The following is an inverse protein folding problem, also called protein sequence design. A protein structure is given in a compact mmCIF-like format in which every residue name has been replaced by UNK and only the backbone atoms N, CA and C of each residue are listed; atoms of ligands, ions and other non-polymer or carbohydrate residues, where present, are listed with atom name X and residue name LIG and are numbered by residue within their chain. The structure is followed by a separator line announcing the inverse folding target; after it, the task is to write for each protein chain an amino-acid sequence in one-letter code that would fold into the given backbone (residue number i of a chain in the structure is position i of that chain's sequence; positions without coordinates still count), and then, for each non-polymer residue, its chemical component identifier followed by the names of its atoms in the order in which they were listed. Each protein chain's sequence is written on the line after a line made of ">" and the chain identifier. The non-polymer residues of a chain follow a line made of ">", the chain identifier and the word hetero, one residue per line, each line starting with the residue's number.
data_IF_633887209990
#
_entry.id   IF_633887209990
#
_cell.length_a   1.000
_cell.length_b   1.000
_cell.length_c   1.000
_cell.angle_alpha   90.00
_cell.angle_beta   90.00
_cell.angle_gamma   90.00
#
_symmetry.space_group_name_H-M   'P 1'
#
loop_
_entity.id
_entity.type
_entity.pdbx_description
1 polymer ?
#
# COMPACT_ATOMS: atom_id res chain seq x y z
N UNK A 1 -1.70 -35.96 -5.57
CA UNK A 1 -0.71 -35.33 -4.00
C UNK A 1 -0.87 -33.61 -4.20
N UNK A 2 -1.94 -33.49 -2.89
CA UNK A 2 -2.90 -32.07 -2.70
C UNK A 2 -1.41 -31.40 -2.26
N UNK A 3 -1.19 -30.11 -2.78
CA UNK A 3 -0.24 -29.42 -2.33
C UNK A 3 -1.70 -27.94 -1.07
N UNK A 4 -1.66 -28.28 -0.07
CA UNK A 4 -2.60 -27.07 0.79
C UNK A 4 -1.30 -26.04 0.45
N UNK A 5 -1.93 -25.25 -0.21
CA UNK A 5 -1.58 -23.95 -0.11
C UNK A 5 -2.10 -22.79 1.00
N UNK A 6 -1.66 -23.19 2.42
CA UNK A 6 -1.91 -22.67 3.52
C UNK A 6 -1.53 -21.43 3.62
N UNK A 7 -2.71 -20.42 3.84
CA UNK A 7 -2.66 -18.83 4.34
C UNK A 7 -1.68 -19.03 5.55
N UNK A 8 -0.46 -19.32 5.46
CA UNK A 8 0.07 -18.92 6.44
C UNK A 8 0.30 -17.20 7.03
N UNK A 9 -0.34 -17.24 8.12
CA UNK A 9 -0.40 -15.95 9.05
C UNK A 9 1.27 -16.00 9.61
N UNK A 10 1.41 -14.33 9.33
CA UNK A 10 3.21 -14.03 9.56
C UNK A 10 3.30 -14.68 11.18
N UNK A 11 2.65 -14.49 11.90
CA UNK A 11 3.25 -15.22 13.41
C UNK A 11 2.93 -16.84 13.45
N UNK A 12 2.03 -17.47 12.28
CA UNK A 12 2.39 -18.78 12.47
C UNK A 12 3.91 -19.50 11.69
N UNK A 13 4.30 -18.67 10.63
CA UNK A 13 5.41 -18.65 10.16
C UNK A 13 6.23 -18.32 11.43
N UNK A 14 6.50 -17.67 11.87
CA UNK A 14 7.56 -17.18 12.94
C UNK A 14 7.10 -18.43 13.90
N UNK A 15 6.38 -18.98 14.40
CA UNK A 15 5.95 -19.90 15.34
C UNK A 15 6.37 -21.48 14.72
N UNK A 16 6.75 -21.81 13.70
CA UNK A 16 6.70 -22.84 13.04
C UNK A 16 8.60 -22.95 12.84
N UNK A 17 9.48 -21.79 12.58
CA UNK A 17 10.77 -21.64 12.59
C UNK A 17 11.36 -21.27 13.64
N UNK A 18 10.33 -21.18 14.94
CA UNK A 18 11.08 -20.30 16.62
C UNK A 18 11.14 -22.29 16.85
N UNK A 19 11.04 -23.27 16.39
CA UNK A 19 11.26 -24.04 17.59
C UNK A 19 12.29 -25.05 17.21
N UNK A 20 13.47 -24.87 16.46
CA UNK A 20 14.62 -25.46 15.65
C UNK A 20 15.84 -25.37 16.49
N UNK A 21 16.05 -24.64 17.59
CA UNK A 21 17.16 -24.52 18.43
C UNK A 21 17.66 -26.12 19.28
N UNK A 22 18.70 -26.73 18.69
CA UNK A 22 19.13 -27.70 18.87
C UNK A 22 19.20 -28.13 20.28
N UNK A 23 18.62 -28.70 20.73
CA UNK A 23 18.42 -29.66 22.77
C UNK A 23 19.91 -30.23 22.56
N UNK A 24 21.13 -28.70 23.20
CA UNK A 24 22.16 -29.59 23.91
C UNK A 24 22.30 -28.58 25.08
N UNK A 25 22.66 -28.81 26.30
CA UNK A 25 23.35 -27.51 27.68
C UNK A 25 22.06 -26.81 28.08
N UNK A 26 21.09 -26.86 28.96
CA UNK A 26 20.63 -26.45 29.78
C UNK A 26 21.41 -25.44 30.62
N UNK A 27 21.46 -24.26 31.27
CA UNK A 27 21.52 -23.76 32.41
C UNK A 27 20.66 -22.74 32.38
N UNK A 28 19.68 -22.36 33.40
CA UNK A 28 19.21 -21.07 34.01
C UNK A 28 19.01 -19.81 33.87
N UNK A 29 17.96 -19.32 33.49
CA UNK A 29 16.75 -18.45 33.70
C UNK A 29 16.03 -18.17 33.85
N UNK A 30 14.81 -17.28 34.10
CA UNK A 30 13.17 -17.51 34.35
C UNK A 30 13.23 -16.38 33.13
N UNK A 31 12.05 -15.82 32.47
CA UNK A 31 11.33 -14.61 32.42
C UNK A 31 11.17 -15.34 30.86
N UNK A 32 9.85 -15.40 30.89
CA UNK A 32 9.32 -15.37 28.93
C UNK A 32 9.18 -13.76 28.65
N UNK A 33 9.70 -13.31 27.66
CA UNK A 33 9.86 -12.09 27.09
C UNK A 33 10.01 -12.28 25.49
N UNK A 34 9.18 -12.59 25.21
CA UNK A 34 9.75 -12.53 23.48
C UNK A 34 10.13 -11.25 23.25
N UNK A 35 11.60 -11.24 22.92
CA UNK A 35 12.61 -10.37 22.82
C UNK A 35 12.30 -10.11 21.37
N UNK A 36 11.38 -9.12 21.10
CA UNK A 36 11.57 -7.72 19.61
C UNK A 36 13.24 -7.66 20.50
N UNK A 37 13.97 -7.72 19.96
CA UNK A 37 15.16 -7.38 19.83
C UNK A 37 15.13 -6.08 19.69
N UNK A 38 15.87 -4.86 20.60
CA UNK A 38 15.35 -3.70 20.61
C UNK A 38 16.38 -3.04 19.05
N UNK A 39 15.72 -2.98 18.36
CA UNK A 39 16.25 -2.37 16.36
C UNK A 39 16.73 -0.92 17.01
N UNK A 40 18.14 -0.96 17.33
CA UNK A 40 19.19 0.04 17.34
C UNK A 40 19.35 0.81 16.14
N UNK A 41 19.08 2.34 15.88
CA UNK A 41 19.44 2.63 14.41
C UNK A 41 20.70 2.83 14.61
N UNK A 42 21.78 2.73 13.37
CA UNK A 42 23.22 3.12 13.67
C UNK A 42 23.18 4.24 13.34
N UNK A 43 24.44 5.00 13.51
CA UNK A 43 24.77 6.37 13.05
C UNK A 43 25.03 6.26 11.58
N UNK A 44 24.93 7.40 11.49
CA UNK A 44 25.03 7.88 9.81
C UNK A 44 26.30 7.68 9.25
N UNK A 45 27.75 7.20 9.72
CA UNK A 45 28.88 6.38 8.86
C UNK A 45 28.95 5.26 9.24
N UNK A 46 28.37 4.11 9.93
CA UNK A 46 27.78 2.98 10.10
C UNK A 46 26.53 2.08 9.39
N UNK A 47 25.41 3.12 9.02
CA UNK A 47 24.47 2.91 8.22
C UNK A 47 24.58 2.31 6.81
N UNK A 48 25.24 3.28 6.09
CA UNK A 48 25.89 2.31 4.24
C UNK A 48 26.10 0.85 4.93
N UNK A 49 27.13 0.46 5.47
CA UNK A 49 27.58 -0.23 5.30
C UNK A 49 26.88 -1.60 6.47
N UNK A 50 25.71 -1.42 7.10
CA UNK A 50 24.77 -2.10 7.45
C UNK A 50 23.63 -2.37 6.67
N UNK A 51 23.31 -1.25 6.34
CA UNK A 51 21.90 -1.42 5.05
C UNK A 51 22.66 -2.83 4.09
N UNK A 52 23.62 -2.39 3.49
CA UNK A 52 24.46 -3.44 2.56
C UNK A 52 24.25 -4.88 3.35
N UNK A 53 25.49 -4.67 4.52
CA UNK A 53 25.03 -5.84 5.13
C UNK A 53 23.83 -6.78 5.06
N UNK A 54 22.43 -5.80 5.47
CA UNK A 54 21.18 -6.55 5.29
C UNK A 54 20.72 -6.34 3.80
N UNK A 55 21.36 -5.84 3.29
CA UNK A 55 20.44 -6.06 1.78
C UNK A 55 21.18 -7.74 1.30
N UNK A 56 23.00 -7.76 1.42
CA UNK A 56 22.87 -9.57 0.89
C UNK A 56 22.26 -10.40 1.88
N UNK A 57 22.45 -10.34 3.05
CA UNK A 57 21.08 -11.56 4.06
C UNK A 57 19.54 -11.62 3.31
N UNK A 58 18.77 -10.55 2.84
CA UNK A 58 17.86 -10.06 2.32
C UNK A 58 18.20 -10.92 0.96
N UNK A 59 19.17 -10.79 0.14
CA UNK A 59 19.36 -11.25 -0.86
C UNK A 59 19.80 -12.96 -1.00
N UNK A 60 19.93 -13.49 -0.20
CA UNK A 60 20.49 -14.90 0.29
C UNK A 60 19.48 -15.57 -0.25
N UNK A 61 20.38 -17.07 -1.05
CA UNK A 61 19.09 -18.06 -1.30
C UNK A 61 19.34 -19.01 0.02
N UNK A 62 21.04 -18.72 0.74
CA UNK A 62 21.71 -19.83 1.51
C UNK A 62 20.84 -19.53 3.28
N UNK A 63 20.30 -18.46 3.17
CA UNK A 63 19.90 -17.46 4.60
C UNK A 63 18.26 -18.10 4.50
N UNK A 64 18.01 -18.27 6.28
CA UNK A 64 16.84 -18.89 6.14
C UNK A 64 15.70 -18.05 5.93
N UNK A 65 14.51 -17.87 5.24
CA UNK A 65 13.27 -16.96 5.46
C UNK A 65 13.13 -16.42 6.59
N UNK A 66 12.94 -16.64 7.90
CA UNK A 66 13.33 -16.17 8.76
C UNK A 66 14.20 -14.81 9.08
N UNK A 67 15.50 -15.34 8.81
CA UNK A 67 16.23 -14.26 9.15
C UNK A 67 16.36 -13.60 7.89
N UNK A 68 16.11 -13.71 6.85
CA UNK A 68 15.61 -12.54 5.61
C UNK A 68 14.36 -11.73 5.85
N UNK A 69 13.57 -12.16 6.36
CA UNK A 69 12.52 -11.69 7.22
C UNK A 69 12.72 -10.31 8.10
N UNK A 70 13.51 -10.94 8.97
CA UNK A 70 13.98 -10.06 9.72
C UNK A 70 15.06 -9.32 9.49
N UNK A 71 15.58 -9.04 8.93
CA UNK A 71 16.78 -7.93 7.86
C UNK A 71 15.70 -7.15 7.25
N UNK A 72 14.87 -7.62 6.64
CA UNK A 72 13.56 -6.71 5.78
C UNK A 72 12.67 -5.60 6.80
N UNK A 73 12.41 -6.51 8.45
CA UNK A 73 11.90 -5.80 8.92
C UNK A 73 12.97 -4.65 9.66
N UNK A 74 14.05 -5.35 10.23
CA UNK A 74 15.05 -4.19 10.15
C UNK A 74 15.04 -2.70 9.49
N UNK A 75 15.40 -3.11 8.42
CA UNK A 75 15.41 -2.44 7.34
C UNK A 75 14.07 -1.24 7.31
N UNK A 76 12.61 -1.63 7.19
CA UNK A 76 11.32 -0.80 7.76
C UNK A 76 11.62 -0.31 8.72
N UNK A 77 12.04 -0.92 9.78
CA UNK A 77 12.21 0.04 11.21
C UNK A 77 13.15 1.12 11.35
N UNK A 78 14.27 0.95 10.54
CA UNK A 78 14.80 2.20 10.33
C UNK A 78 14.46 2.96 9.55
N UNK A 79 14.03 2.84 8.39
CA UNK A 79 13.33 4.43 7.80
C UNK A 79 12.55 4.58 8.26
N UNK A 80 11.42 3.96 9.61
CA UNK A 80 10.80 4.57 10.27
C UNK A 80 11.02 5.51 11.21
N UNK A 81 11.84 4.71 12.00
CA UNK A 81 12.60 5.47 12.96
C UNK A 81 13.66 6.95 12.70
N UNK A 82 14.49 6.61 11.67
CA UNK A 82 14.57 8.04 11.40
C UNK A 82 14.44 9.13 11.05
N UNK A 83 14.46 10.46 11.72
CA UNK A 83 14.69 11.45 11.81
C UNK A 83 14.22 12.13 10.66
N UNK A 84 13.72 13.25 10.00
CA UNK A 84 13.38 13.67 8.97
C UNK A 84 14.83 14.13 7.90
N UNK A 85 15.50 15.10 8.62
CA UNK A 85 16.73 15.25 7.93
C UNK A 85 18.11 14.05 7.78
N UNK A 86 18.05 13.30 8.50
CA UNK A 86 18.93 12.20 8.34
C UNK A 86 18.57 10.93 7.09
N UNK A 87 17.17 11.23 7.48
CA UNK A 87 16.48 10.06 6.32
C UNK A 87 16.36 10.82 4.72
N UNK A 88 16.00 12.29 5.05
CA UNK A 88 16.37 12.85 3.51
C UNK A 88 18.10 12.88 2.72
N UNK A 89 19.08 12.82 4.12
CA UNK A 89 20.63 13.18 3.29
C UNK A 89 21.04 11.41 3.24
N UNK A 90 20.31 10.45 3.68
CA UNK A 90 20.55 9.20 3.41
C UNK A 90 20.04 8.27 2.70
N UNK A 91 18.76 8.90 2.21
CA UNK A 91 17.89 7.53 1.79
C UNK A 91 18.21 7.74 0.25
N UNK A 92 18.95 8.34 -0.50
CA UNK A 92 19.38 8.33 -2.25
C UNK A 92 20.53 6.84 -1.81
N UNK A 93 21.41 7.02 -0.96
CA UNK A 93 22.19 6.64 -0.69
C UNK A 93 21.68 4.63 -0.47
N UNK A 94 20.60 4.43 0.75
CA UNK A 94 20.77 3.67 1.07
C UNK A 94 20.02 2.61 -0.13
N UNK A 95 18.65 3.67 -0.86
CA UNK A 95 18.02 2.80 -1.87
C UNK A 95 19.38 2.24 -3.21
N UNK A 96 20.41 3.10 -2.99
CA UNK A 96 21.18 2.00 -4.27
C UNK A 96 21.58 1.16 -3.54
N UNK A 97 21.49 0.86 -2.43
CA UNK A 97 21.86 -0.56 -2.04
C UNK A 97 21.05 -1.29 -1.84
N UNK A 98 19.82 -1.40 -1.31
CA UNK A 98 18.20 -2.25 -1.13
C UNK A 98 17.85 -1.95 -2.35
N UNK A 99 17.64 -1.47 -3.68
CA UNK A 99 16.75 -1.01 -4.75
C UNK A 99 16.76 -2.95 -5.33
N UNK A 100 17.79 -3.52 -5.42
CA UNK A 100 17.98 -4.51 -6.34
C UNK A 100 17.08 -6.19 -5.32
N UNK A 101 17.72 -5.82 -4.28
CA UNK A 101 17.38 -6.70 -3.16
C UNK A 101 15.53 -6.73 -2.97
N UNK A 102 15.16 -5.30 -3.05
CA UNK A 102 13.48 -5.23 -2.73
C UNK A 102 12.97 -5.71 -4.08
N UNK A 103 13.30 -5.63 -5.12
CA UNK A 103 12.87 -5.96 -6.49
C UNK A 103 12.87 -7.73 -6.60
N UNK A 104 13.96 -8.24 -5.78
CA UNK A 104 14.01 -10.04 -5.86
C UNK A 104 12.91 -10.51 -5.06
N UNK A 105 13.12 -9.72 -3.56
CA UNK A 105 11.87 -10.08 -2.49
C UNK A 105 10.41 -9.89 -2.88
N UNK A 106 10.62 -8.55 -3.25
CA UNK A 106 8.88 -8.32 -4.02
C UNK A 106 8.49 -9.16 -4.95
N UNK A 107 9.48 -9.94 -5.94
CA UNK A 107 8.97 -10.69 -6.64
C UNK A 107 8.87 -12.43 -6.21
N UNK A 108 9.11 -12.50 -5.34
CA UNK A 108 9.24 -14.24 -4.66
C UNK A 108 7.91 -14.14 -4.17
N UNK A 109 7.23 -16.10 -4.51
CA UNK A 109 6.47 -16.64 -4.48
C UNK A 109 6.47 -17.03 -2.97
N UNK A 110 6.76 -16.58 -1.83
CA UNK A 110 6.91 -16.56 -0.61
C UNK A 110 6.58 -15.30 0.06
N UNK A 111 5.02 -15.54 0.21
CA UNK A 111 4.13 -14.02 0.84
C UNK A 111 4.72 -13.10 1.93
N UNK A 112 5.22 -13.53 2.82
CA UNK A 112 5.73 -13.06 4.10
C UNK A 112 6.81 -12.36 3.36
N UNK A 113 7.75 -12.95 2.22
CA UNK A 113 8.95 -12.10 2.07
C UNK A 113 8.20 -10.93 0.86
N UNK A 114 7.60 -11.38 0.15
CA UNK A 114 7.10 -10.61 -0.86
C UNK A 114 6.41 -8.96 -0.32
N UNK A 115 5.63 -9.56 0.79
CA UNK A 115 4.95 -8.84 1.48
C UNK A 115 5.70 -7.42 2.35
N UNK A 116 6.81 -8.18 3.24
CA UNK A 116 7.61 -7.61 3.76
C UNK A 116 8.32 -6.28 3.34
N UNK A 117 8.88 -6.81 1.83
CA UNK A 117 9.67 -5.75 0.51
C UNK A 117 8.78 -4.85 0.32
N UNK A 118 7.28 -4.91 0.12
CA UNK A 118 6.44 -4.12 -0.20
C UNK A 118 6.17 -3.47 0.88
N UNK A 119 5.93 -4.08 2.41
CA UNK A 119 6.00 -2.75 3.22
C UNK A 119 7.01 -1.41 3.35
N UNK A 120 8.23 -1.88 3.28
CA UNK A 120 9.86 -1.31 3.15
C UNK A 120 9.53 -0.21 2.07
N UNK A 121 9.47 -0.62 0.50
CA UNK A 121 9.15 0.08 -0.45
C UNK A 121 7.63 1.60 -0.12
N UNK A 122 6.44 0.68 0.54
CA UNK A 122 5.83 1.82 0.74
C UNK A 122 5.96 2.81 2.04
N UNK A 123 6.90 2.78 3.18
CA UNK A 123 7.67 3.33 4.18
C UNK A 123 8.61 4.41 3.45
N UNK A 124 9.63 3.77 2.06
CA UNK A 124 10.24 4.68 1.17
C UNK A 124 9.20 5.57 0.37
N UNK A 125 8.20 5.22 0.03
CA UNK A 125 7.11 6.22 -0.77
C UNK A 125 6.91 7.37 -0.14
N UNK A 126 5.93 6.92 1.20
CA UNK A 126 5.46 7.99 2.13
C UNK A 126 6.16 9.00 2.66
N UNK A 127 7.57 8.61 2.95
CA UNK A 127 8.53 9.40 3.26
C UNK A 127 9.52 10.62 2.60
N UNK A 128 9.55 9.86 1.51
CA UNK A 128 10.53 10.41 0.41
C UNK A 128 9.88 11.71 -0.67
N UNK A 129 10.48 12.86 -0.45
CA UNK A 129 9.58 14.10 -1.33
C UNK A 129 9.69 13.68 -2.75
N UNK A 130 8.75 13.73 -3.56
CA UNK A 130 8.59 13.65 -5.43
C UNK A 130 9.63 14.28 -6.04
N UNK A 131 10.34 15.36 -5.29
CA UNK A 131 11.39 15.89 -6.13
C UNK A 131 12.57 15.14 -6.14
N UNK A 132 12.48 13.86 -5.02
CA UNK A 132 14.14 13.12 -5.01
C UNK A 132 14.09 12.18 -6.18
N UNK A 133 12.70 11.86 -6.46
CA UNK A 133 12.67 10.49 -7.38
C UNK A 133 13.17 11.06 -8.95
N UNK A 134 13.19 12.76 -9.28
CA UNK A 134 13.55 12.77 -10.67
C UNK A 134 14.44 12.42 -11.35
N UNK A 135 15.52 12.12 -10.17
CA UNK A 135 17.32 11.75 -11.20
C UNK A 135 17.69 10.83 -9.81
N UNK A 136 18.81 9.87 -10.26
CA UNK A 136 19.66 9.07 -9.60
C UNK A 136 18.82 7.54 -8.78
N UNK A 137 19.58 7.06 -7.92
CA UNK A 137 19.29 5.94 -7.53
C UNK A 137 17.61 5.64 -6.96
N UNK A 138 16.99 6.85 -6.63
CA UNK A 138 15.76 6.72 -6.59
C UNK A 138 14.61 6.76 -8.24
N UNK A 139 15.35 7.48 -8.28
CA UNK A 139 14.42 7.12 -9.64
C UNK A 139 14.86 5.96 -11.15
N UNK A 140 15.84 5.36 -10.53
CA UNK A 140 16.09 4.58 -11.28
C UNK A 140 15.29 3.17 -10.57
N UNK A 141 15.65 2.67 -9.15
CA UNK A 141 14.72 2.20 -8.16
C UNK A 141 13.26 2.14 -8.10
N UNK A 142 12.71 3.53 -8.98
CA UNK A 142 10.82 3.62 -8.72
C UNK A 142 10.77 2.61 -10.09
N UNK A 143 11.40 2.84 -11.19
CA UNK A 143 11.04 2.42 -12.65
C UNK A 143 10.99 0.79 -12.43
N UNK A 144 12.33 0.13 -11.98
CA UNK A 144 12.50 -1.47 -11.14
C UNK A 144 11.49 -1.88 -10.62
N UNK A 145 11.37 -0.79 -9.45
CA UNK A 145 10.15 -1.57 -8.29
C UNK A 145 8.76 -1.71 -9.08
N UNK A 146 8.39 -1.14 -9.73
CA UNK A 146 6.97 -0.58 -10.36
C UNK A 146 6.91 -1.56 -11.43
N UNK A 147 8.20 -2.44 -12.19
CA UNK A 147 8.16 -3.17 -13.48
C UNK A 147 7.45 -4.50 -12.50
N UNK A 148 8.69 -4.76 -11.71
CA UNK A 148 8.29 -5.81 -10.50
C UNK A 148 6.51 -6.03 -9.93
N UNK A 149 6.27 -4.74 -9.32
CA UNK A 149 4.96 -5.33 -8.20
C UNK A 149 3.90 -5.21 -9.33
N UNK A 150 3.87 -4.46 -10.56
CA UNK A 150 2.54 -4.69 -11.64
C UNK A 150 2.40 -6.17 -12.12
N UNK A 151 3.55 -7.24 -11.87
CA UNK A 151 3.24 -8.86 -12.43
C UNK A 151 2.53 -9.29 -11.56
N UNK A 152 3.30 -8.57 -9.74
CA UNK A 152 2.11 -9.32 -8.68
C UNK A 152 0.62 -8.60 -8.46
N UNK A 153 0.05 -7.60 -9.11
CA UNK A 153 -1.16 -7.43 -8.40
C UNK A 153 -2.57 -8.29 -8.76
N UNK A 154 -1.90 -9.27 -9.73
CA UNK A 154 -3.18 -9.91 -10.14
C UNK A 154 -2.79 -11.40 -9.38
N UNK A 155 -1.60 -11.55 -9.04
CA UNK A 155 -1.23 -13.19 -8.75
C UNK A 155 -2.65 -14.10 -8.16
N UNK A 156 -2.95 -15.10 -7.80
CA UNK A 156 -3.78 -15.67 -7.24
C UNK A 156 -3.61 -15.88 -5.83
N UNK A 157 -2.14 -15.89 -5.27
CA UNK A 157 -1.99 -15.31 -3.39
C UNK A 157 -2.54 -13.72 -3.31
N UNK A 158 -3.75 -13.67 -2.87
CA UNK A 158 -4.47 -12.48 -2.27
C UNK A 158 -3.40 -11.68 -1.77
N UNK A 159 -2.62 -12.10 -0.84
CA UNK A 159 -2.30 -11.34 -0.16
C UNK A 159 -0.61 -10.94 -0.62
N UNK A 160 -0.11 -11.42 -1.64
CA UNK A 160 0.98 -10.76 -2.44
C UNK A 160 0.23 -9.84 -3.54
N UNK A 161 -1.10 -9.53 -3.98
CA UNK A 161 -2.01 -8.94 -5.25
C UNK A 161 -2.38 -8.20 -4.15
N UNK A 162 -2.65 -7.80 -2.92
CA UNK A 162 -2.86 -6.62 -1.89
C UNK A 162 -2.14 -5.76 -2.04
N UNK A 163 -0.53 -6.38 -1.29
CA UNK A 163 0.71 -5.92 -0.78
C UNK A 163 1.52 -5.17 -1.67
N UNK A 164 1.70 -5.64 -3.32
CA UNK A 164 1.60 -5.01 -4.14
C UNK A 164 1.21 -4.24 -5.31
N UNK A 165 -0.50 -4.20 -4.58
CA UNK A 165 -1.09 -3.40 -5.11
C UNK A 165 -0.68 -1.98 -4.35
N UNK A 166 -1.06 -2.19 -3.12
CA UNK A 166 -0.97 -1.19 -1.71
C UNK A 166 1.11 -0.46 -2.20
N UNK A 167 1.64 -1.31 -2.11
CA UNK A 167 3.16 -0.78 -2.62
C UNK A 167 3.16 0.49 -3.91
N UNK A 168 2.40 -0.13 -5.06
CA UNK A 168 2.62 0.07 -6.56
C UNK A 168 1.82 1.72 -6.12
N UNK A 169 0.64 1.77 -5.72
CA UNK A 169 0.02 3.44 -5.59
C UNK A 169 0.39 4.14 -4.39
N UNK A 170 1.45 3.82 -3.56
CA UNK A 170 2.29 4.39 -2.82
C UNK A 170 3.22 5.22 -2.84
N UNK A 171 4.03 4.17 -4.34
CA UNK A 171 5.07 4.63 -4.89
C UNK A 171 4.85 5.80 -6.44
N UNK A 172 3.44 5.64 -6.75
CA UNK A 172 2.64 6.10 -7.74
C UNK A 172 2.54 7.69 -7.14
N UNK A 173 1.96 7.68 -6.32
CA UNK A 173 1.65 9.08 -4.89
C UNK A 173 3.13 9.58 -4.74
N UNK A 174 3.51 8.72 -4.17
CA UNK A 174 4.97 9.34 -3.09
C UNK A 174 5.60 9.88 -3.95
N UNK A 175 5.99 9.30 -5.44
CA UNK A 175 7.19 9.97 -6.54
C UNK A 175 6.17 10.77 -7.14
N UNK A 176 5.48 11.52 -6.88
CA UNK A 176 4.35 12.32 -7.55
C UNK A 176 4.28 12.15 -9.08
N UNK A 177 3.54 10.87 -9.05
CA UNK A 177 3.23 10.64 -10.94
C UNK A 177 4.21 10.49 -12.00
N UNK A 178 5.63 10.16 -11.32
CA UNK A 178 6.72 10.31 -12.25
C UNK A 178 6.71 9.46 -13.09
N UNK A 179 7.51 10.35 -14.38
CA UNK A 179 7.17 9.77 -15.59
C UNK A 179 7.84 7.85 -15.82
N UNK A 180 9.30 7.66 -14.90
CA UNK A 180 9.48 6.46 -14.92
C UNK A 180 8.37 5.02 -14.31
N UNK A 181 7.79 5.73 -13.32
CA UNK A 181 6.46 4.65 -12.72
C UNK A 181 5.53 4.39 -13.82
N UNK A 182 5.25 5.62 -14.10
CA UNK A 182 4.02 5.80 -15.13
C UNK A 182 4.64 4.40 -16.38
N UNK A 183 5.94 4.92 -17.08
CA UNK A 183 6.27 4.04 -18.01
C UNK A 183 6.56 2.80 -17.82
N UNK A 184 6.89 1.91 -16.29
CA UNK A 184 6.43 0.76 -16.15
C UNK A 184 5.43 0.11 -16.13
N UNK A 185 4.25 1.18 -15.61
CA UNK A 185 2.69 1.02 -16.01
C UNK A 185 2.18 0.61 -17.03
N UNK A 186 2.77 1.41 -18.02
CA UNK A 186 2.53 1.32 -19.33
C UNK A 186 2.86 -0.21 -20.36
N UNK A 187 3.39 -0.38 -20.01
CA UNK A 187 4.60 -1.27 -20.65
C UNK A 187 3.62 -2.75 -20.01
N UNK A 188 3.64 -2.48 -18.87
CA UNK A 188 2.63 -3.80 -18.06
C UNK A 188 1.35 -3.62 -17.88
N UNK A 189 0.60 -3.03 -19.09
CA UNK A 189 -0.68 -2.76 -19.43
C UNK A 189 -0.68 -3.17 -20.69
N UNK A 190 0.37 -2.79 -21.34
CA UNK A 190 0.35 -3.10 -22.58
C UNK A 190 1.04 -4.69 -23.14
N UNK A 191 1.69 -5.15 -22.21
CA UNK A 191 1.97 -6.89 -22.01
C UNK A 191 0.94 -8.01 -21.57
N UNK A 192 -0.34 -6.99 -20.81
CA UNK A 192 -0.76 -7.65 -20.10
C UNK A 192 -2.41 -8.11 -20.64
N UNK A 193 -2.67 -9.19 -20.93
CA UNK A 193 -4.31 -9.52 -20.73
C UNK A 193 -5.55 -9.33 -20.15
N UNK A 194 -5.16 -9.94 -19.30
CA UNK A 194 -6.07 -9.80 -17.53
C UNK A 194 -6.61 -8.58 -17.28
N UNK A 195 -7.88 -8.96 -16.78
CA UNK A 195 -8.91 -7.67 -17.22
C UNK A 195 -8.30 -6.92 -15.82
N UNK A 196 -8.46 -7.67 -14.90
CA UNK A 196 -8.02 -7.20 -13.25
C UNK A 196 -6.16 -6.24 -13.54
N UNK A 197 -5.60 -6.75 -14.16
CA UNK A 197 -4.39 -6.11 -14.96
C UNK A 197 -4.62 -4.63 -15.16
N UNK A 198 -5.67 -4.66 -16.19
CA UNK A 198 -5.57 -3.85 -16.67
C UNK A 198 -6.44 -2.10 -16.40
N UNK A 199 -7.18 -3.01 -15.50
CA UNK A 199 -8.38 -1.71 -14.44
C UNK A 199 -7.26 -1.20 -13.55
N UNK A 200 -6.76 -2.40 -12.61
CA UNK A 200 -5.56 -1.61 -11.42
C UNK A 200 -4.25 -0.72 -12.45
N UNK A 201 -4.04 -1.06 -13.73
CA UNK A 201 -3.04 -0.28 -14.40
C UNK A 201 -3.85 0.69 -14.57
N UNK A 202 -4.46 1.13 -15.66
CA UNK A 202 -5.45 2.05 -16.02
C UNK A 202 -5.62 3.13 -14.12
N UNK A 203 -6.17 2.21 -13.59
CA UNK A 203 -6.56 3.22 -12.20
C UNK A 203 -5.03 3.71 -11.62
N UNK A 204 -3.80 3.05 -11.54
CA UNK A 204 -2.41 3.43 -11.45
C UNK A 204 -2.32 5.06 -11.84
N UNK A 205 -2.77 5.30 -13.23
CA UNK A 205 -2.16 5.80 -14.66
C UNK A 205 -2.94 7.48 -14.51
N UNK A 206 -4.43 7.17 -13.50
CA UNK A 206 -5.22 8.36 -13.57
C UNK A 206 -4.79 8.96 -12.20
N UNK A 207 -4.56 7.79 -11.54
CA UNK A 207 -3.59 8.18 -9.80
C UNK A 207 -2.46 9.31 -10.16
N UNK A 208 -1.53 8.38 -11.08
CA UNK A 208 -0.49 9.39 -11.19
C UNK A 208 -0.28 10.41 -12.16
N UNK A 209 -1.48 10.72 -12.86
CA UNK A 209 -1.66 12.53 -13.83
C UNK A 209 -2.30 13.29 -12.27
N UNK A 210 -3.37 12.47 -11.62
CA UNK A 210 -3.85 13.89 -10.73
C UNK A 210 -2.37 14.00 -9.85
N UNK A 211 -1.83 13.50 -9.20
CA UNK A 211 -0.49 13.27 -8.04
C UNK A 211 0.95 14.13 -8.85
N UNK A 212 0.87 14.07 -10.40
CA UNK A 212 1.49 14.74 -10.93
C UNK A 212 0.89 16.51 -11.04
N UNK A 213 0.02 17.06 -10.74
CA UNK A 213 -0.52 17.84 -10.92
C UNK A 213 -0.89 18.37 -12.47
N UNK A 214 -1.01 17.01 -13.39
CA UNK A 214 -0.60 16.67 -14.94
C UNK A 214 0.46 17.34 -15.23
N UNK A 215 1.71 17.51 -14.53
CA UNK A 215 3.05 17.86 -15.17
C UNK A 215 3.41 16.91 -16.35
N UNK A 216 3.32 15.45 -16.18
CA UNK A 216 3.32 14.41 -16.79
C UNK A 216 2.73 14.57 -18.17
N UNK A 217 1.24 15.26 -18.16
CA UNK A 217 0.58 15.24 -19.78
C UNK A 217 1.21 15.43 -20.92
N UNK A 218 1.77 16.51 -20.18
CA UNK A 218 2.54 17.37 -21.36
C UNK A 218 4.17 16.75 -22.17
N UNK A 219 4.55 15.79 -21.30
CA UNK A 219 5.70 15.05 -21.46
C UNK A 219 5.95 13.68 -22.30
N UNK A 220 4.37 13.21 -21.98
CA UNK A 220 3.89 11.74 -22.38
C UNK A 220 2.73 11.85 -23.24
N UNK A 221 3.27 11.82 -24.73
CA UNK A 221 1.73 12.00 -26.03
C UNK A 221 1.33 10.11 -26.07
N UNK A 222 2.09 9.27 -25.15
CA UNK A 222 1.60 7.94 -24.96
C UNK A 222 0.19 7.70 -23.79
N UNK A 223 0.00 8.54 -23.01
CA UNK A 223 -1.09 8.77 -21.94
C UNK A 223 -2.67 8.87 -22.81
N UNK A 224 -2.57 9.40 -23.53
CA UNK A 224 -3.86 10.07 -24.70
C UNK A 224 -3.90 8.47 -25.24
N UNK A 225 -2.74 8.36 -26.32
CA UNK A 225 -2.84 6.89 -26.95
C UNK A 225 -3.41 5.78 -26.26
N UNK A 226 -3.16 5.21 -24.75
CA UNK A 226 -3.48 4.14 -24.32
C UNK A 226 -4.79 4.56 -23.38
N UNK A 227 -5.40 5.42 -23.01
CA UNK A 227 -6.71 6.39 -23.02
C UNK A 227 -7.48 5.80 -23.78
N UNK A 228 -7.42 6.38 -25.02
CA UNK A 228 -8.40 6.22 -26.53
C UNK A 228 -8.48 4.56 -26.32
N UNK A 229 -7.46 4.02 -26.65
CA UNK A 229 -7.18 2.50 -26.56
C UNK A 229 -8.18 1.55 -25.88
N UNK A 230 -8.20 1.74 -24.63
CA UNK A 230 -8.36 1.07 -23.32
C UNK A 230 -9.86 1.81 -23.35
N UNK A 231 -10.61 2.75 -23.46
CA UNK A 231 -12.15 3.16 -23.84
C UNK A 231 -13.31 1.96 -24.98
N UNK A 232 -11.76 1.75 -25.72
CA UNK A 232 -12.87 0.67 -26.86
C UNK A 232 -12.48 -0.93 -26.25
N UNK A 233 -11.78 -1.21 -25.56
CA UNK A 233 -10.82 -2.10 -25.46
C UNK A 233 -11.38 -2.44 -23.79
N UNK A 234 -11.44 -3.69 -23.58
CA UNK A 234 -11.76 -4.57 -22.30
C UNK A 234 -13.26 -4.47 -21.67
N UNK A 235 -13.36 -4.98 -20.41
CA UNK A 235 -14.61 -5.09 -19.87
C UNK A 235 -15.10 -3.45 -19.54
N UNK A 236 -16.13 -3.19 -18.81
CA UNK A 236 -16.99 -2.19 -18.32
C UNK A 236 -16.23 -1.33 -17.53
N UNK A 237 -15.72 -2.17 -16.46
CA UNK A 237 -14.94 -1.56 -15.46
C UNK A 237 -13.72 -0.85 -16.44
N UNK A 238 -13.14 -1.71 -16.85
CA UNK A 238 -11.48 -1.47 -17.73
C UNK A 238 -12.15 0.14 -18.68
N UNK A 239 -13.27 -0.06 -19.45
CA UNK A 239 -13.48 1.24 -20.26
C UNK A 239 -14.06 2.33 -19.26
N UNK A 240 -14.66 2.11 -17.91
CA UNK A 240 -14.84 2.89 -17.40
C UNK A 240 -13.31 4.10 -16.72
N UNK A 241 -12.43 2.83 -15.82
CA UNK A 241 -11.40 3.39 -15.44
C UNK A 241 -10.09 4.43 -16.89
N UNK A 242 -10.29 3.77 -17.79
CA UNK A 242 -9.89 4.39 -19.70
C UNK A 242 -10.30 6.02 -19.73
N UNK A 243 -12.09 6.39 -19.55
CA UNK A 243 -12.71 7.46 -19.32
C UNK A 243 -11.75 8.28 -18.30
N UNK A 244 -12.30 7.77 -17.07
CA UNK A 244 -11.44 8.41 -15.67
C UNK A 244 -10.14 9.21 -16.05
N UNK A 245 -9.14 8.28 -16.81
CA UNK A 245 -7.96 8.61 -17.22
C UNK A 245 -8.26 9.58 -18.45
N UNK A 246 -9.12 9.39 -19.21
CA UNK A 246 -8.96 10.50 -20.63
C UNK A 246 -9.71 11.82 -19.80
N UNK A 247 -10.66 11.98 -18.93
CA UNK A 247 -11.33 13.04 -18.45
C UNK A 247 -10.28 13.66 -17.33
N UNK A 248 -9.32 12.66 -16.61
CA UNK A 248 -7.79 13.74 -15.79
C UNK A 248 -7.23 14.52 -16.93
N UNK A 249 -6.58 13.60 -18.12
CA UNK A 249 -5.65 14.48 -19.22
C UNK A 249 -6.49 15.25 -19.45
N UNK A 250 -7.73 15.46 -19.89
CA UNK A 250 -8.47 16.77 -20.61
C UNK A 250 -8.80 18.40 -19.50
N UNK A 251 -8.59 17.30 -18.10
CA UNK A 251 -9.28 18.88 -17.46
C UNK A 251 -7.54 19.24 -17.20
N UNK A 252 -6.63 18.10 -17.12
CA UNK A 252 -5.26 19.23 -16.61
C UNK A 252 -4.41 19.83 -18.07
N UNK A 253 -4.72 19.54 -19.22
CA UNK A 253 -3.99 19.78 -20.62
C UNK A 253 -5.14 21.22 -20.80
N UNK A 254 -6.35 21.06 -20.50
CA UNK A 254 -7.57 22.16 -21.32
C UNK A 254 -7.98 21.41 -22.85
N UNK A 255 -7.30 20.25 -23.52
CA UNK A 255 -7.37 20.09 -24.43
C UNK A 255 -7.86 18.47 -25.09
N UNK A 256 -8.76 18.48 -25.78
CA UNK A 256 -9.28 17.03 -26.07
C UNK A 256 -8.01 16.73 -27.39
N UNK A 257 -7.51 15.47 -26.95
CA UNK A 257 -6.22 14.78 -27.64
C UNK A 257 -6.93 13.67 -28.10
N UNK A 258 -7.98 13.25 -28.19
CA UNK A 258 -8.48 12.40 -28.91
C UNK A 258 -9.90 12.89 -29.83
N UNK A 259 -9.73 11.95 -30.64
CA UNK A 259 -11.23 11.61 -31.00
C UNK A 259 -12.58 10.40 -30.50
N UNK A 260 -13.36 11.23 -29.87
CA UNK A 260 -14.25 10.28 -28.97
C UNK A 260 -15.62 10.00 -29.89
N UNK A 261 -15.96 8.74 -30.05
CA UNK A 261 -17.54 8.10 -30.47
C UNK A 261 -18.16 8.50 -29.45
N UNK A 262 -19.75 9.00 -30.34
CA UNK A 262 -20.84 9.38 -30.44
C UNK A 262 -21.16 8.77 -28.29
N UNK A 263 -21.13 7.47 -28.51
CA UNK A 263 -22.10 6.82 -27.54
C UNK A 263 -20.79 7.18 -26.27
N UNK A 264 -19.33 6.85 -27.00
CA UNK A 264 -18.46 7.52 -25.39
C UNK A 264 -18.29 8.77 -25.10
N UNK A 265 -19.11 9.63 -25.37
CA UNK A 265 -18.96 11.39 -25.03
C UNK A 265 -20.14 11.53 -24.41
N UNK A 266 -21.04 10.53 -24.35
CA UNK A 266 -22.27 10.45 -22.97
C UNK A 266 -21.81 10.14 -21.93
N UNK A 267 -21.10 8.88 -21.56
CA UNK A 267 -20.54 8.55 -20.57
C UNK A 267 -19.43 9.44 -20.10
N UNK A 268 -18.60 10.08 -20.98
CA UNK A 268 -17.38 11.01 -20.43
C UNK A 268 -18.44 11.99 -19.70
N UNK A 269 -18.97 12.62 -20.09
CA UNK A 269 -19.65 13.76 -20.02
C UNK A 269 -20.81 13.18 -18.53
N UNK A 270 -21.03 11.92 -18.12
CA UNK A 270 -21.58 11.59 -17.28
C UNK A 270 -20.87 11.56 -15.65
N UNK A 271 -19.46 10.72 -16.52
CA UNK A 271 -18.26 10.53 -15.32
C UNK A 271 -17.73 11.82 -14.96
N UNK A 272 -17.80 12.50 -16.05
CA UNK A 272 -16.82 14.03 -15.79
C UNK A 272 -17.52 14.83 -14.42
N UNK A 273 -18.75 14.81 -14.35
CA UNK A 273 -19.42 15.60 -13.06
C UNK A 273 -18.91 14.91 -12.06
N UNK A 274 -18.91 13.62 -11.78
CA UNK A 274 -18.12 12.79 -10.69
C UNK A 274 -16.97 12.89 -10.17
N UNK A 275 -16.30 12.71 -11.56
CA UNK A 275 -14.82 13.00 -10.93
C UNK A 275 -14.01 14.48 -10.89
N UNK A 276 -14.65 15.30 -11.59
CA UNK A 276 -13.79 16.71 -11.80
C UNK A 276 -13.80 17.59 -10.33
N UNK A 277 -14.73 16.91 -9.32
CA UNK A 277 -15.04 17.57 -8.29
C UNK A 277 -13.80 16.91 -7.08
N UNK A 278 -13.10 16.16 -7.53
CA UNK A 278 -11.84 15.58 -6.71
C UNK A 278 -10.62 15.60 -7.42
N UNK A 279 -10.57 15.62 -8.52
CA UNK A 279 -9.35 15.71 -9.61
C UNK A 279 -8.35 16.69 -8.78
N UNK A 280 -8.07 17.70 -7.74
CA UNK A 280 -7.60 18.28 -7.23
C UNK A 280 -6.88 17.45 -5.68
N UNK A 281 -7.50 16.47 -5.42
CA UNK A 281 -7.72 15.78 -4.58
C UNK A 281 -7.03 14.40 -4.27
N UNK A 282 -5.75 13.68 -4.69
CA UNK A 282 -5.20 12.31 -4.93
C UNK A 282 -5.82 11.59 -4.13
N UNK A 283 -5.69 11.97 -3.06
CA UNK A 283 -6.36 10.86 -2.18
C UNK A 283 -8.03 10.70 -2.43
N UNK A 284 -8.84 11.56 -2.66
CA UNK A 284 -10.28 11.46 -2.76
C UNK A 284 -10.00 10.89 -4.27
N UNK A 285 -9.38 11.37 -5.47
CA UNK A 285 -9.17 10.04 -6.32
C UNK A 285 -9.32 8.55 -6.43
N UNK A 286 -7.59 7.99 -5.52
CA UNK A 286 -7.42 7.01 -5.47
C UNK A 286 -8.49 6.16 -5.00
N UNK A 287 -8.89 7.06 -3.72
CA UNK A 287 -10.53 5.95 -2.94
C UNK A 287 -11.98 6.12 -3.72
N UNK A 288 -11.83 7.05 -4.91
CA UNK A 288 -12.72 6.40 -5.68
C UNK A 288 -12.57 5.68 -6.76
N UNK A 289 -11.27 5.53 -7.25
CA UNK A 289 -10.40 4.80 -8.43
C UNK A 289 -10.69 3.01 -7.73
N UNK A 290 -9.96 3.04 -6.82
CA UNK A 290 -9.77 1.83 -6.30
C UNK A 290 -10.55 1.08 -4.81
N UNK A 291 -11.66 2.31 -4.44
CA UNK A 291 -12.64 1.53 -3.25
C UNK A 291 -11.96 2.18 -2.25
N UNK A 292 -12.65 2.10 -1.19
CA UNK A 292 -11.99 2.37 0.21
C UNK A 292 -10.83 1.55 0.76
N UNK A 293 -9.80 1.87 1.32
CA UNK A 293 -8.38 0.96 1.70
C UNK A 293 -9.02 0.45 3.19
N UNK A 294 -8.67 -0.76 3.57
CA UNK A 294 -9.05 -0.85 4.99
C UNK A 294 -7.75 -0.90 5.60
N UNK A 295 -7.16 -0.18 5.08
CA UNK A 295 -5.75 -0.33 5.96
C UNK A 295 -5.77 1.57 6.31
N UNK A 296 -6.56 1.94 7.04
CA UNK A 296 -5.88 3.14 8.31
C UNK A 296 -5.25 2.70 9.53
N UNK A 297 -4.48 2.41 9.47
CA UNK A 297 -3.54 2.05 10.75
C UNK A 297 -3.52 2.88 11.78
N UNK A 298 -3.88 2.96 12.45
CA UNK A 298 -4.21 4.05 13.73
C UNK A 298 -3.02 4.54 13.88
N UNK A 299 -2.53 5.90 13.48
CA UNK A 299 -1.13 5.88 14.35
C UNK A 299 -1.63 6.39 15.45
N UNK A 300 -1.39 5.92 16.23
CA UNK A 300 -1.50 5.85 18.21
C UNK A 300 -0.02 7.15 18.33
N UNK A 301 -0.62 8.39 18.41
CA UNK A 301 0.15 9.44 18.77
C UNK A 301 0.30 9.02 20.22
N UNK A 302 1.51 8.70 20.28
CA UNK A 302 2.09 9.20 22.10
C UNK A 302 2.66 10.23 21.85
N UNK A 303 1.62 10.87 22.96
CA UNK A 303 1.19 12.00 23.22
C UNK A 303 2.65 12.58 24.56
N UNK A 304 3.41 13.56 24.49
CA UNK A 304 4.66 13.42 24.94
C UNK A 304 4.09 13.49 26.60
N UNK A 305 4.94 12.90 27.52
CA UNK A 305 4.40 13.07 29.14
C UNK A 305 5.61 14.45 29.09
N UNK A 306 5.04 15.23 29.32
CA UNK A 306 4.89 16.56 29.98
C UNK A 306 4.54 16.42 31.71
N UNK A 307 5.47 16.34 32.16
CA UNK A 307 5.40 16.52 34.04
C UNK A 307 4.48 16.98 34.26
N UNK A 308 3.71 17.07 35.14
CA UNK A 308 3.13 17.65 36.66
C UNK A 308 3.46 17.13 37.87
N UNK A 309 4.27 17.66 38.97
CA UNK A 309 4.45 17.31 40.16
C UNK A 309 3.24 17.72 40.82
N UNK A 310 2.30 17.12 41.73
CA UNK A 310 1.87 17.64 42.91
C UNK A 310 1.54 16.68 43.79
N UNK A 311 2.10 16.95 44.83
CA UNK A 311 2.58 16.00 45.96
C UNK A 311 0.62 15.85 46.70
N UNK A 312 0.25 14.63 47.22
CA UNK A 312 -0.21 14.21 48.70
C UNK A 312 -1.69 14.76 48.91
N UNK A 313 -2.49 14.18 49.84
CA UNK A 313 -3.10 14.19 50.77
C UNK A 313 -4.13 12.73 50.74
N UNK A 314 -3.82 12.02 51.35
CA UNK A 314 -4.53 10.56 51.61
C UNK A 314 -5.82 10.63 52.75
N UNK A 315 -7.00 10.11 52.63
CA UNK A 315 -7.76 9.65 53.53
C UNK A 315 -8.58 8.60 52.99
N UNK A 316 -9.00 7.67 53.46
CA UNK A 316 -9.78 6.49 53.91
C UNK A 316 -11.04 6.69 53.81
N UNK A 317 -11.57 5.67 52.83
CA UNK A 317 -12.62 4.85 53.26
C UNK A 317 -13.32 3.84 52.55
N UNK A 318 -13.43 2.40 52.95
CA UNK A 318 -14.30 1.12 52.35
C UNK A 318 -15.95 1.49 52.67
N UNK A 319 -16.32 0.46 51.10
CA UNK A 319 -17.25 0.22 51.37
C UNK A 319 -18.82 0.32 51.20
N UNK A 320 -19.33 -1.73 50.26
CA UNK A 320 -20.79 -1.39 50.14
C UNK A 320 -21.75 -0.92 49.33
N UNK A 321 -22.22 -1.93 48.63
CA UNK A 321 -23.06 -2.03 47.57
C UNK A 321 -24.71 -1.76 48.16
N UNK A 322 -25.36 -1.45 47.14
CA UNK A 322 -26.69 -1.59 47.24
C UNK A 322 -27.38 -1.63 46.39
N UNK A 323 -28.15 -2.37 45.53
CA UNK A 323 -29.11 -2.15 44.18
C UNK A 323 -30.25 -1.10 44.12
N UNK A 324 -30.75 -0.71 43.22
CA UNK A 324 -32.08 -0.21 43.42
C UNK A 324 -32.82 -0.27 41.49
N UNK A 325 -33.57 -0.67 42.30
CA UNK A 325 -34.49 -1.05 40.41
C UNK A 325 -35.44 0.69 40.77
N UNK A 326 -35.64 0.90 39.36
CA UNK A 326 -37.09 1.39 39.01
C UNK A 326 -37.60 0.99 37.96
N UNK A 327 -38.61 0.19 37.92
CA UNK A 327 -39.53 -0.09 36.37
C UNK A 327 -40.11 1.37 36.48
N UNK A 328 -39.77 1.14 34.74
CA UNK A 328 -41.34 1.43 33.96
C UNK A 328 -41.47 0.48 32.61
N UNK A 329 -42.82 -0.03 32.75
CA UNK A 329 -43.33 -0.80 31.72
C UNK A 329 -44.16 -0.11 30.82
N UNK A 330 -44.46 -0.09 29.55
CA UNK A 330 -45.37 -0.36 28.83
C UNK A 330 -45.52 -1.02 27.93
N UNK A 331 -45.60 -1.98 27.26
CA UNK A 331 -45.76 -2.74 26.38
C UNK A 331 -47.36 -2.46 25.72
N UNK A 332 -47.57 -2.49 24.77
CA UNK A 332 -48.61 -2.98 23.99
C UNK A 332 -47.82 -3.06 22.12
N UNK A 333 -48.06 -4.11 21.72
CA UNK A 333 -48.27 -5.12 20.71
C UNK A 333 -49.69 -4.61 19.49
N UNK A 334 -49.39 -4.73 18.09
CA UNK A 334 -49.63 -5.76 17.68
C UNK A 334 -49.53 -5.73 16.22
N UNK A 335 -48.79 -6.48 15.13
CA UNK A 335 -48.84 -7.44 14.35
C UNK A 335 -49.83 -7.26 12.64
N UNK A 336 -49.18 -7.97 11.45
CA UNK A 336 -49.69 -8.25 10.20
C UNK A 336 -50.29 -7.06 9.49
N UNK A 337 -49.81 -7.20 8.16
CA UNK A 337 -50.24 -7.97 6.71
C UNK A 337 -49.69 -7.65 5.46
N UNK A 338 -49.06 -9.55 5.13
CA UNK A 338 -48.48 -9.62 3.83
C UNK A 338 -49.89 -9.06 2.89
N UNK A 339 -49.31 -8.56 1.40
CA UNK A 339 -49.56 -9.07 0.30
C UNK A 339 -48.97 -9.04 -1.19
N UNK A 340 -49.78 -9.53 -1.76
CA UNK A 340 -48.37 -10.25 -3.10
C UNK A 340 -48.60 -9.44 -4.10
N UNK A 341 -47.87 -9.79 -4.84
CA UNK A 341 -47.13 -9.34 -6.53
C UNK A 341 -48.34 -10.16 -7.47
N UNK A 342 -48.99 -8.63 -8.00
CA UNK A 342 -49.61 -8.90 -9.73
C UNK A 342 -48.62 -8.80 -10.46
N UNK A 343 -48.25 -9.40 -11.42
CA UNK A 343 -47.86 -9.31 -12.88
C UNK A 343 -49.34 -9.01 -13.64
N UNK A 344 -49.43 -8.24 -14.61
CA UNK A 344 -50.40 -7.57 -15.44
C UNK A 344 -49.48 -6.95 -16.87
N UNK A 345 -48.68 -7.69 -17.61
CA UNK A 345 -49.06 -7.62 -19.30
C UNK A 345 -48.41 -6.10 -19.95
N UNK A 346 -47.98 -6.30 -21.04
CA UNK A 346 -48.31 -5.45 -22.17
C UNK A 346 -47.70 -6.75 -23.27
#
# INVERSE_FOLDING_TARGET
>A
MFKFYMVEDEASLLSLFGRGASEASLRTSEGGISAEATVTLPCDEELENEVRRLARVCASTTESVADRLSALRVINRWIDMMGEESFLHNISRMVSHISGTLSVCAAEKRSAVCRQACNVMVSIARRTPARLYHDGSLKVALSRWCSVLVRGVFVTVSAIAQATDVALRALVIGSGGNAAALKSIIEGLESGTHPELRRKCLGYLVVGVVASGGEVCSSRSRLATVSSKYMETGDTACRKTARALYIALVYFTGVSNVVVSKKSESLIHQEEIELKGVLHDVEAVERMIFGASVEKQSSVFCGAQAGSVRRSSSTNASSTTTEAKQDFITSVTTDIYDTSAILGGA
#
